data_IF_870426008465
#
_entry.id   IF_870426008465
#
_cell.length_a   1.000
_cell.length_b   1.000
_cell.length_c   1.000
_cell.angle_alpha   90.00
_cell.angle_beta   90.00
_cell.angle_gamma   90.00
#
_symmetry.space_group_name_H-M   'P 1'
#
loop_
_entity.id
_entity.type
_entity.pdbx_description
1 polymer ?
#
# COMPACT_ATOMS: atom_id res chain seq x y z
N UNK A 1 -0.84 17.36 -22.14
CA UNK A 1 -1.41 17.88 -21.15
C UNK A 1 -2.89 18.83 -20.58
N UNK A 2 -2.37 20.21 -21.54
CA UNK A 2 -3.36 20.79 -22.06
C UNK A 2 -4.71 20.52 -22.67
N UNK A 3 -4.15 19.75 -23.59
CA UNK A 3 -5.94 18.86 -24.27
C UNK A 3 -6.25 18.20 -23.47
N UNK A 4 -5.87 17.32 -22.79
CA UNK A 4 -6.70 16.31 -21.93
C UNK A 4 -7.47 16.98 -20.80
N UNK A 5 -6.68 18.36 -20.62
CA UNK A 5 -7.59 18.94 -19.10
C UNK A 5 -8.40 19.61 -19.78
N UNK A 6 -8.88 20.32 -21.22
CA UNK A 6 -9.92 21.46 -21.88
C UNK A 6 -10.96 20.07 -22.33
N UNK A 7 -10.37 19.10 -22.84
CA UNK A 7 -11.89 18.08 -22.72
C UNK A 7 -12.24 17.41 -21.49
N UNK A 8 -11.54 17.25 -20.33
CA UNK A 8 -12.15 16.67 -18.73
C UNK A 8 -13.08 18.06 -18.56
N UNK A 9 -12.71 19.16 -18.98
CA UNK A 9 -13.60 20.27 -18.21
C UNK A 9 -14.36 20.36 -18.98
N UNK A 10 -14.26 20.48 -20.35
CA UNK A 10 -15.78 20.57 -21.12
C UNK A 10 -16.57 19.46 -20.32
N UNK A 11 -15.98 17.94 -20.52
CA UNK A 11 -17.14 16.63 -20.16
C UNK A 11 -17.55 17.14 -18.67
N UNK A 12 -16.31 17.38 -17.28
CA UNK A 12 -17.88 17.35 -16.44
C UNK A 12 -18.78 18.88 -16.36
N UNK A 13 -18.28 20.02 -17.23
CA UNK A 13 -18.96 21.08 -17.40
C UNK A 13 -20.66 20.29 -18.58
N UNK A 14 -20.62 19.37 -19.26
CA UNK A 14 -21.66 18.62 -19.62
C UNK A 14 -22.05 17.95 -17.99
N UNK A 15 -21.66 17.27 -17.13
CA UNK A 15 -22.74 16.66 -16.14
C UNK A 15 -22.29 17.28 -14.81
N UNK A 16 -22.70 19.27 -14.68
CA UNK A 16 -22.63 20.16 -14.24
C UNK A 16 -21.70 20.14 -13.13
N UNK A 17 -20.33 19.75 -13.24
CA UNK A 17 -19.63 19.65 -12.19
C UNK A 17 -19.22 20.84 -11.87
N UNK A 18 -18.73 21.34 -10.42
CA UNK A 18 -18.84 22.50 -10.23
C UNK A 18 -16.67 22.44 -10.16
N UNK A 19 -16.28 21.52 -9.72
CA UNK A 19 -14.77 21.87 -9.81
C UNK A 19 -14.21 20.52 -10.26
N UNK A 20 -12.87 20.53 -10.12
CA UNK A 20 -12.10 19.23 -10.57
C UNK A 20 -10.77 19.25 -9.28
N UNK A 21 -10.70 18.42 -8.64
CA UNK A 21 -9.32 18.35 -8.00
C UNK A 21 -8.68 16.93 -8.67
N UNK A 22 -7.33 17.38 -9.16
CA UNK A 22 -6.63 16.26 -9.08
C UNK A 22 -5.35 16.22 -8.21
N UNK A 23 -5.12 15.08 -8.31
CA UNK A 23 -4.08 14.16 -7.41
C UNK A 23 -3.28 13.24 -8.52
N UNK A 24 -2.58 13.99 -9.03
CA UNK A 24 -1.47 13.26 -10.32
C UNK A 24 -0.33 12.38 -9.56
N UNK A 25 -0.01 10.58 -9.75
CA UNK A 25 0.69 9.99 -8.94
C UNK A 25 1.86 10.25 -9.69
N UNK A 26 2.98 11.13 -9.67
CA UNK A 26 4.45 11.77 -9.81
C UNK A 26 4.96 11.52 -8.83
N UNK A 27 6.37 11.14 -8.76
CA UNK A 27 7.42 11.43 -7.38
C UNK A 27 7.65 12.55 -7.91
N UNK A 28 7.79 13.68 -7.11
CA UNK A 28 8.29 14.79 -7.36
C UNK A 28 9.51 15.01 -7.02
N UNK A 29 10.55 14.61 -5.72
CA UNK A 29 11.63 14.91 -5.59
C UNK A 29 11.58 14.09 -4.72
N UNK A 30 13.38 13.15 -5.36
CA UNK A 30 13.80 12.07 -4.15
C UNK A 30 15.11 12.87 -3.09
N UNK A 31 14.23 11.87 -2.00
CA UNK A 31 14.77 12.55 -0.62
C UNK A 31 15.37 11.15 -0.05
N UNK A 32 16.75 11.12 0.80
CA UNK A 32 16.86 10.48 1.93
C UNK A 32 16.53 10.03 2.97
N UNK A 33 16.51 9.32 3.68
CA UNK A 33 16.06 8.54 4.92
C UNK A 33 15.74 9.40 5.97
N UNK A 34 16.85 10.87 6.15
CA UNK A 34 16.42 11.87 7.05
C UNK A 34 15.40 13.41 6.49
N UNK A 35 15.16 12.97 5.00
CA UNK A 35 14.09 13.74 4.95
C UNK A 35 15.42 14.86 3.42
N UNK A 36 16.11 14.50 3.73
CA UNK A 36 17.41 15.79 2.64
C UNK A 36 16.80 15.43 1.40
N UNK A 37 16.91 16.23 0.29
CA UNK A 37 17.34 16.41 -1.16
C UNK A 37 18.85 15.81 -1.27
N UNK A 38 18.15 14.29 -2.07
CA UNK A 38 19.62 13.49 -2.56
C UNK A 38 20.25 14.08 -3.83
N UNK A 39 21.97 14.24 -3.64
CA UNK A 39 22.49 14.90 -4.75
C UNK A 39 22.38 14.04 -5.69
N UNK A 40 21.80 15.00 -7.05
CA UNK A 40 21.72 14.40 -8.62
C UNK A 40 20.64 13.16 -8.51
N UNK A 41 19.59 13.55 -7.41
CA UNK A 41 18.37 12.89 -7.61
C UNK A 41 17.27 12.98 -8.19
N UNK A 42 16.47 12.44 -8.60
CA UNK A 42 15.24 12.79 -9.36
C UNK A 42 14.52 14.73 -8.76
N UNK A 43 14.10 14.55 -10.30
CA UNK A 43 13.50 16.46 -9.49
C UNK A 43 12.45 16.68 -10.56
N UNK A 44 11.24 16.65 -10.30
CA UNK A 44 10.06 16.59 -11.15
C UNK A 44 9.16 17.60 -10.91
N UNK A 45 9.82 18.79 -10.13
CA UNK A 45 9.19 19.91 -10.15
C UNK A 45 8.31 20.72 -11.11
N UNK A 46 8.91 20.36 -12.33
CA UNK A 46 8.25 21.11 -13.27
C UNK A 46 6.36 20.78 -13.71
N UNK A 47 6.18 19.11 -13.35
CA UNK A 47 5.20 18.94 -13.04
C UNK A 47 3.94 20.32 -12.53
N UNK A 48 4.13 20.60 -11.29
CA UNK A 48 3.58 21.96 -11.14
C UNK A 48 3.44 22.67 -11.55
N UNK A 49 4.00 23.25 -12.40
CA UNK A 49 4.51 24.38 -13.64
C UNK A 49 3.72 24.15 -14.67
N UNK A 50 3.84 23.11 -15.51
CA UNK A 50 3.22 22.50 -16.49
C UNK A 50 1.75 22.62 -16.06
N UNK A 51 1.14 22.15 -14.45
CA UNK A 51 -0.36 22.11 -14.32
C UNK A 51 -0.82 23.16 -14.05
N UNK A 52 0.33 24.21 -13.47
CA UNK A 52 -0.58 25.73 -13.30
C UNK A 52 -0.32 26.23 -14.79
N UNK A 53 0.41 26.44 -15.51
CA UNK A 53 0.17 26.66 -17.11
C UNK A 53 -0.89 25.80 -17.43
N UNK A 54 -1.65 25.22 -17.09
CA UNK A 54 -2.84 24.22 -17.92
C UNK A 54 -3.84 24.62 -17.72
N UNK A 55 -3.84 25.63 -16.65
CA UNK A 55 -5.14 26.03 -15.61
C UNK A 55 -5.63 25.58 -13.84
N UNK A 56 -4.75 24.49 -13.41
CA UNK A 56 -5.46 24.59 -12.53
C UNK A 56 -4.17 25.35 -11.63
N UNK A 57 -4.87 25.74 -10.05
CA UNK A 57 -4.72 26.64 -8.74
C UNK A 57 -3.51 24.97 -8.00
N UNK A 58 -2.64 25.11 -8.02
CA UNK A 58 -1.83 24.37 -6.83
C UNK A 58 -2.39 24.50 -5.61
N UNK A 59 -3.15 23.33 -4.68
CA UNK A 59 -3.24 23.90 -3.16
C UNK A 59 -2.27 23.76 -2.02
N UNK A 60 -0.97 24.09 -2.64
CA UNK A 60 -0.24 23.74 -1.98
C UNK A 60 0.42 21.87 -1.36
N UNK A 61 1.06 21.91 -0.60
CA UNK A 61 1.43 20.97 -0.13
C UNK A 61 1.26 20.45 1.15
N UNK A 62 0.61 19.18 1.45
CA UNK A 62 -0.18 18.60 2.98
C UNK A 62 1.23 18.01 4.13
N UNK A 63 0.71 18.33 5.12
CA UNK A 63 1.92 17.57 5.89
C UNK A 63 1.18 16.29 6.58
N UNK A 64 -0.25 16.03 6.16
CA UNK A 64 -1.00 15.11 6.95
C UNK A 64 -2.12 14.44 6.04
N UNK A 65 -2.93 13.22 6.73
CA UNK A 65 -3.65 12.89 5.73
C UNK A 65 -4.79 13.94 6.04
N UNK A 66 -5.29 14.28 4.47
CA UNK A 66 -6.57 15.24 4.67
C UNK A 66 -7.44 14.05 3.43
N UNK A 67 -8.58 14.44 3.53
CA UNK A 67 -9.71 13.60 3.05
C UNK A 67 -9.58 13.88 1.44
N UNK A 68 -8.56 14.99 0.75
CA UNK A 68 -9.00 15.53 -0.76
C UNK A 68 -7.46 14.87 -1.18
N UNK A 69 -6.61 14.96 -0.69
CA UNK A 69 -5.28 13.81 -1.47
C UNK A 69 -4.36 12.72 -0.57
N UNK A 70 -4.25 12.27 -1.46
CA UNK A 70 -3.00 11.19 -1.36
C UNK A 70 -1.83 11.28 -0.56
N UNK A 71 -1.85 10.44 -0.01
CA UNK A 71 -0.52 10.36 0.99
C UNK A 71 1.17 11.16 -0.22
N UNK A 72 1.67 12.33 0.65
CA UNK A 72 2.46 12.93 0.25
C UNK A 72 4.08 12.18 -0.20
N UNK A 73 4.24 11.33 1.28
CA UNK A 73 5.25 11.12 1.43
C UNK A 73 5.52 8.84 1.27
N UNK A 74 6.45 8.69 0.14
CA UNK A 74 6.36 7.46 0.42
C UNK A 74 7.38 6.95 0.76
N UNK A 75 8.07 5.78 1.89
CA UNK A 75 9.20 4.84 1.68
C UNK A 75 9.12 3.60 0.06
N UNK A 76 9.97 4.19 -0.76
CA UNK A 76 9.87 2.87 -2.05
C UNK A 76 10.88 1.99 -1.47
N UNK A 77 10.56 0.88 -1.85
CA UNK A 77 11.58 -0.25 -1.71
C UNK A 77 11.69 -0.54 -3.59
N UNK A 78 12.55 -0.66 -3.99
CA UNK A 78 12.77 -1.02 -5.36
C UNK A 78 13.51 -2.53 -5.62
N UNK A 79 12.54 -3.19 -5.94
CA UNK A 79 12.79 -5.25 -6.15
C UNK A 79 13.74 -5.27 -7.41
N UNK A 80 13.89 -4.53 -8.60
CA UNK A 80 14.72 -5.24 -9.82
C UNK A 80 15.78 -5.34 -9.79
N UNK A 81 15.79 -7.08 -9.91
CA UNK A 81 16.99 -7.98 -10.12
C UNK A 81 17.41 -8.32 -8.91
N UNK A 82 16.24 -8.40 -7.68
CA UNK A 82 16.92 -8.84 -6.18
C UNK A 82 15.88 -10.25 -6.08
N UNK A 83 16.74 -10.79 -5.71
CA UNK A 83 16.06 -12.17 -5.07
C UNK A 83 15.77 -11.99 -3.36
N UNK A 84 14.68 -12.61 -2.82
CA UNK A 84 14.23 -12.74 -1.64
C UNK A 84 15.34 -12.47 -0.36
N UNK A 85 16.40 -13.33 -0.79
CA UNK A 85 17.85 -13.19 0.11
C UNK A 85 18.32 -12.22 0.41
N UNK A 86 18.17 -11.48 -0.73
CA UNK A 86 19.27 -10.02 -1.50
C UNK A 86 18.11 -8.75 -0.27
N UNK A 87 17.17 -8.98 -0.64
CA UNK A 87 16.25 -7.87 0.16
C UNK A 87 16.03 -8.10 1.51
N UNK A 88 15.85 -9.50 1.92
CA UNK A 88 15.89 -9.73 3.20
C UNK A 88 17.40 -9.03 3.84
N UNK A 89 18.58 -9.47 3.11
CA UNK A 89 19.77 -8.81 3.93
C UNK A 89 19.46 -7.07 3.89
N UNK A 90 19.40 -6.57 3.23
CA UNK A 90 19.23 -5.28 2.91
C UNK A 90 17.95 -4.58 3.96
N UNK A 91 17.21 -5.48 4.39
CA UNK A 91 16.15 -4.87 5.08
C UNK A 91 16.79 -4.34 6.61
N UNK A 92 16.51 -3.67 7.36
CA UNK A 92 16.90 -3.11 8.23
C UNK A 92 16.82 -4.38 9.89
N UNK A 93 17.62 -4.23 10.37
CA UNK A 93 17.59 -5.36 11.56
C UNK A 93 16.40 -5.98 11.98
N UNK A 94 15.82 -4.67 12.75
CA UNK A 94 14.35 -5.24 13.20
C UNK A 94 13.38 -6.20 12.37
N UNK A 95 13.67 -5.22 11.12
CA UNK A 95 12.12 -5.53 9.88
C UNK A 95 12.74 -7.59 10.17
N UNK A 96 14.24 -7.38 9.48
CA UNK A 96 14.50 -9.29 9.08
C UNK A 96 14.12 -9.71 10.27
N UNK A 97 14.45 -9.68 11.36
CA UNK A 97 14.23 -10.42 12.82
C UNK A 97 13.12 -10.38 12.87
N UNK A 98 11.93 -9.38 12.88
CA UNK A 98 10.43 -9.96 12.44
C UNK A 98 9.58 -10.94 11.43
N UNK A 99 10.48 -10.42 9.61
CA UNK A 99 10.27 -11.41 8.71
C UNK A 99 10.42 -12.96 9.47
N UNK A 100 11.76 -13.28 10.08
CA UNK A 100 12.21 -14.23 10.22
C UNK A 100 11.26 -15.02 11.63
N UNK A 101 10.80 -14.48 12.26
CA UNK A 101 10.07 -14.41 13.97
C UNK A 101 8.49 -15.28 13.11
N UNK A 102 8.53 -14.26 12.56
CA UNK A 102 6.42 -14.59 12.03
C UNK A 102 6.78 -15.83 10.83
N UNK A 103 7.64 -16.47 10.31
CA UNK A 103 7.68 -17.53 9.01
C UNK A 103 8.35 -18.56 10.16
N UNK A 104 8.99 -18.27 11.39
CA UNK A 104 9.36 -19.52 12.43
C UNK A 104 7.88 -20.06 12.91
N UNK A 105 7.43 -18.93 13.20
CA UNK A 105 5.48 -19.11 14.18
C UNK A 105 4.68 -19.75 12.96
N UNK A 106 5.13 -20.02 11.91
CA UNK A 106 4.39 -20.67 10.72
C UNK A 106 2.99 -19.57 9.96
N UNK A 107 3.21 -18.57 9.73
CA UNK A 107 2.08 -17.29 9.47
C UNK A 107 2.67 -17.54 8.14
N UNK A 108 1.58 -17.94 7.43
CA UNK A 108 1.67 -18.61 5.73
C UNK A 108 0.90 -16.91 5.17
N UNK A 109 0.86 -16.93 3.61
CA UNK A 109 0.14 -15.88 3.21
C UNK A 109 -0.07 -16.22 2.05
N UNK A 110 -1.12 -16.11 1.48
CA UNK A 110 -2.38 -16.50 -0.08
C UNK A 110 -2.58 -15.37 -0.27
N UNK A 111 -2.76 -15.18 -1.94
CA UNK A 111 -3.88 -14.52 -2.28
C UNK A 111 -5.20 -15.15 -2.37
N UNK A 112 -5.70 -14.01 -1.76
CA UNK A 112 -7.81 -14.07 -1.86
C UNK A 112 -8.39 -14.03 -3.55
N UNK A 113 -9.13 -14.82 -3.99
CA UNK A 113 -9.96 -14.18 -4.74
C UNK A 113 -10.99 -13.03 -4.77
N UNK A 114 -11.58 -12.71 -6.10
CA UNK A 114 -12.92 -11.73 -5.77
C UNK A 114 -14.19 -13.12 -4.91
N UNK A 115 -14.08 -14.21 -5.01
CA UNK A 115 -15.11 -14.76 -4.68
C UNK A 115 -14.67 -14.88 -2.80
N UNK A 116 -13.68 -14.88 -2.64
CA UNK A 116 -13.36 -14.72 -0.87
C UNK A 116 -13.37 -13.13 -0.11
N UNK A 117 -13.54 -12.52 -1.21
CA UNK A 117 -13.33 -10.67 -0.94
C UNK A 117 -14.03 -10.44 0.32
N UNK A 118 -15.55 -11.21 1.04
CA UNK A 118 -16.02 -11.47 2.16
C UNK A 118 -14.53 -11.36 3.33
N UNK A 119 -13.90 -11.86 3.39
CA UNK A 119 -12.70 -12.57 3.99
C UNK A 119 -12.42 -11.11 4.42
N UNK A 120 -11.91 -10.71 3.44
CA UNK A 120 -11.29 -8.98 3.70
C UNK A 120 -12.04 -7.67 4.20
N UNK A 121 -13.44 -8.18 3.84
CA UNK A 121 -14.28 -7.01 4.29
C UNK A 121 -15.01 -7.25 5.83
N UNK A 122 -14.66 -8.88 6.40
CA UNK A 122 -15.09 -8.49 7.80
C UNK A 122 -13.91 -7.97 8.66
N UNK A 123 -12.52 -8.41 8.21
CA UNK A 123 -11.42 -7.90 8.94
C UNK A 123 -10.88 -6.25 8.81
N UNK A 124 -11.38 -6.37 7.57
CA UNK A 124 -11.99 -4.20 7.70
C UNK A 124 -12.65 -3.45 8.13
N UNK A 125 -13.98 -4.75 8.43
CA UNK A 125 -15.01 -3.84 9.03
C UNK A 125 -14.64 -3.87 10.68
N UNK A 126 -13.64 -5.20 11.54
CA UNK A 126 -12.84 -5.37 12.52
C UNK A 126 -12.01 -4.20 12.95
N UNK A 127 -11.22 -3.79 11.83
CA UNK A 127 -10.21 -2.79 12.04
C UNK A 127 -10.70 -0.86 12.01
N UNK A 128 -11.59 -0.76 10.89
CA UNK A 128 -12.41 0.14 10.97
C UNK A 128 -12.93 0.90 12.57
N UNK A 129 -13.71 -0.31 13.21
CA UNK A 129 -14.25 -0.08 13.95
C UNK A 129 -13.18 0.67 15.24
N UNK A 130 -12.23 -0.41 15.39
CA UNK A 130 -11.15 -0.25 16.52
C UNK A 130 -10.26 0.77 15.93
N UNK A 131 -9.83 1.78 15.15
CA UNK A 131 -9.22 2.61 14.24
C UNK A 131 -10.35 4.02 13.79
N UNK A 132 -11.40 3.81 14.21
CA UNK A 132 -12.44 5.00 14.06
C UNK A 132 -12.18 5.67 12.45
N UNK A 133 -12.56 5.24 11.47
CA UNK A 133 -12.16 4.85 10.26
C UNK A 133 -13.64 4.82 9.67
N UNK A 134 -14.01 5.67 8.55
CA UNK A 134 -14.79 5.53 7.53
C UNK A 134 -14.50 4.48 6.26
N UNK A 135 -15.58 2.97 6.59
CA UNK A 135 -15.34 2.38 5.50
C UNK A 135 -16.09 2.45 4.21
N UNK A 136 -14.64 1.78 3.30
CA UNK A 136 -15.18 2.18 1.55
C UNK A 136 -16.16 1.35 1.53
N UNK A 137 -17.17 1.15 0.72
CA UNK A 137 -18.31 0.56 0.16
C UNK A 137 -17.45 -1.12 -0.51
N UNK A 138 -18.78 -2.01 0.19
CA UNK A 138 -17.87 -3.30 -0.54
C UNK A 138 -17.70 -3.26 -2.16
N UNK A 139 -18.56 -2.67 -2.62
CA UNK A 139 -18.15 -2.96 -4.52
C UNK A 139 -16.88 -1.62 -4.74
N UNK A 140 -16.71 -0.80 -3.76
CA UNK A 140 -15.50 -0.02 -4.42
C UNK A 140 -14.57 -0.95 -4.28
N UNK A 141 -14.35 -2.25 -3.71
CA UNK A 141 -12.58 -3.22 -3.35
C UNK A 141 -13.40 -4.12 -4.72
N UNK A 142 -14.75 -4.74 -4.95
CA UNK A 142 -14.71 -5.59 -6.26
C UNK A 142 -14.68 -5.21 -7.25
N UNK A 143 -14.70 -3.54 -7.41
CA UNK A 143 -14.55 -3.02 -8.59
C UNK A 143 -12.89 -2.60 -8.85
N UNK A 144 -12.19 -2.27 -8.67
CA UNK A 144 -10.78 -2.29 -8.25
C UNK A 144 -10.04 -3.42 -8.90
N UNK A 145 -10.64 -4.99 -7.85
CA UNK A 145 -9.90 -6.49 -8.36
C UNK A 145 -10.69 -6.57 -9.76
N UNK A 146 -11.70 -6.38 -10.20
CA UNK A 146 -12.41 -6.64 -11.34
C UNK A 146 -11.36 -4.91 -12.73
N UNK A 147 -11.44 -4.59 -12.11
CA UNK A 147 -10.97 -3.09 -13.24
C UNK A 147 -9.14 -3.69 -13.73
N UNK A 148 -8.66 -3.85 -12.29
CA UNK A 148 -7.30 -4.25 -12.43
C UNK A 148 -7.37 -5.82 -13.17
N UNK A 149 -7.56 -6.58 -12.84
CA UNK A 149 -7.46 -8.07 -12.95
C UNK A 149 -5.52 -8.62 -12.92
N UNK A 150 -5.30 -9.24 -13.30
CA UNK A 150 -3.79 -10.00 -12.29
C UNK A 150 -3.05 -8.91 -11.72
N UNK A 151 -3.41 -7.40 -12.22
CA UNK A 151 -2.27 -6.43 -11.59
C UNK A 151 -3.22 -6.19 -9.93
N UNK A 152 -4.19 -6.36 -9.56
CA UNK A 152 -3.99 -6.23 -8.59
C UNK A 152 -4.62 -7.30 -7.43
N UNK A 153 -3.86 -7.63 -6.55
CA UNK A 153 -3.70 -8.84 -5.58
C UNK A 153 -4.07 -8.19 -4.22
N UNK A 154 -5.07 -9.04 -3.59
CA UNK A 154 -5.43 -9.32 -2.33
C UNK A 154 -4.43 -10.14 -2.06
N UNK A 155 -4.27 -9.76 -0.80
CA UNK A 155 -3.04 -10.95 0.18
C UNK A 155 -3.40 -11.06 1.67
N UNK A 156 -3.69 -12.42 1.95
CA UNK A 156 -4.15 -12.45 3.39
C UNK A 156 -3.13 -13.58 4.31
N UNK A 157 -2.39 -12.70 5.34
CA UNK A 157 -1.60 -13.45 6.06
C UNK A 157 -2.66 -13.88 7.26
N UNK A 158 -2.15 -15.47 7.39
CA UNK A 158 -2.76 -16.09 8.13
C UNK A 158 -2.18 -17.27 9.34
N UNK A 159 -2.64 -17.83 10.12
CA UNK A 159 -2.22 -19.05 11.04
C UNK A 159 -3.08 -20.24 10.99
N UNK A 160 -2.34 -20.75 10.51
CA UNK A 160 -3.24 -22.21 10.94
C UNK A 160 -2.92 -22.89 12.62
N UNK A 161 -3.97 -22.61 13.64
CA UNK A 161 -3.75 -22.54 14.83
C UNK A 161 -3.59 -24.26 15.40
N UNK A 162 -4.06 -24.92 14.23
CA UNK A 162 -4.12 -26.62 14.48
C UNK A 162 -2.73 -27.00 14.01
N UNK A 163 -2.19 -26.22 13.20
CA UNK A 163 -0.51 -26.31 12.50
C UNK A 163 0.65 -25.88 13.68
N UNK A 164 0.26 -24.82 14.10
CA UNK A 164 0.67 -24.43 14.96
C UNK A 164 0.73 -25.19 16.28
N UNK A 165 -0.37 -25.57 17.21
CA UNK A 165 -0.38 -26.40 18.59
C UNK A 165 0.40 -27.84 18.12
N UNK A 166 0.02 -28.08 17.03
CA UNK A 166 0.82 -29.48 16.80
C UNK A 166 2.61 -29.40 16.56
N UNK A 167 2.93 -28.24 16.71
CA UNK A 167 4.35 -27.86 16.33
C UNK A 167 4.75 -27.60 17.71
N UNK A 168 3.87 -26.74 18.37
CA UNK A 168 4.00 -26.45 20.01
C UNK A 168 4.01 -27.90 20.66
N UNK A 169 3.23 -28.89 20.63
CA UNK A 169 3.45 -30.07 21.02
C UNK A 169 4.47 -31.12 20.89
N UNK A 170 5.14 -30.82 19.46
CA UNK A 170 6.49 -31.62 19.23
C UNK A 170 7.33 -31.27 19.82
N UNK A 171 7.74 -30.11 19.48
CA UNK A 171 8.53 -29.12 20.92
C UNK A 171 8.82 -29.69 21.67
N UNK A 172 7.94 -29.48 22.67
CA UNK A 172 7.29 -29.85 24.00
C UNK A 172 7.89 -31.26 24.70
N UNK A 173 7.62 -32.42 23.25
CA UNK A 173 7.72 -34.04 23.77
C UNK A 173 9.40 -33.73 23.47
N UNK A 174 10.24 -33.19 22.91
CA UNK A 174 11.54 -33.24 22.33
C UNK A 174 11.80 -32.73 23.43
N UNK A 175 11.96 -31.55 24.16
CA UNK A 175 12.38 -30.96 25.27
C UNK A 175 12.38 -31.99 26.40
N UNK A 176 10.83 -32.07 26.55
CA UNK A 176 11.06 -33.24 27.54
C UNK A 176 11.67 -34.92 27.93
N UNK A 177 12.25 -34.85 26.27
CA UNK A 177 13.07 -36.05 26.27
C UNK A 177 14.06 -36.07 26.46
N UNK A 178 15.13 -34.63 26.51
CA UNK A 178 16.35 -34.17 26.68
C UNK A 178 16.62 -33.72 28.23
N UNK A 179 15.44 -33.48 28.96
CA UNK A 179 15.35 -33.53 30.32
C UNK A 179 15.32 -34.50 31.23
N UNK A 180 14.70 -35.69 30.49
CA UNK A 180 14.76 -37.17 31.00
C UNK A 180 15.88 -38.12 31.09
#
# INVERSE_FOLDING_TARGET
>A
LRFFTKELAAYLKKKKGLYLVVDPNVLYKERDIDGELVENGFDHSYVVDNMIASGYEHQGFTKDFQVISEIRWMFALYLDGKDENTLLKEMHQQTRWSVNKTLKQGIQVRELSIDELDIFLDMMHHTSQRCEFAEREPEFYRNQMIAYGEDAKLLLAYLDLNDFRRKLDLEKQDLEKEHA
#
